data_IF_414079272262
#
_entry.id   IF_414079272262
#
_cell.length_a   1.000
_cell.length_b   1.000
_cell.length_c   1.000
_cell.angle_alpha   90.00
_cell.angle_beta   90.00
_cell.angle_gamma   90.00
#
_symmetry.space_group_name_H-M   'P 1'
#
loop_
_entity.id
_entity.type
_entity.pdbx_description
1 polymer ?
#
# COMPACT_ATOMS: atom_id res chain seq x y z
N UNK A 1 4.96 -15.97 -40.68
CA UNK A 1 5.02 -16.29 -39.60
C UNK A 1 3.91 -15.26 -38.84
N UNK A 2 3.11 -15.36 -38.07
CA UNK A 2 2.19 -14.22 -37.77
C UNK A 2 2.94 -14.28 -36.38
N UNK A 3 3.28 -13.23 -35.99
CA UNK A 3 3.39 -12.90 -34.55
C UNK A 3 2.68 -12.11 -34.20
N UNK A 4 1.82 -12.99 -33.02
CA UNK A 4 0.71 -12.65 -32.17
C UNK A 4 1.32 -11.97 -31.39
N UNK A 5 0.98 -10.76 -31.36
CA UNK A 5 0.95 -9.54 -30.41
C UNK A 5 -0.04 -10.18 -29.31
N UNK A 6 0.66 -10.54 -27.88
CA UNK A 6 -0.01 -11.09 -26.91
C UNK A 6 -0.38 -9.75 -26.18
N UNK A 7 -1.73 -9.46 -26.47
CA UNK A 7 -2.35 -8.48 -25.96
C UNK A 7 -2.45 -8.61 -24.63
N UNK A 8 -1.50 -8.49 -23.91
CA UNK A 8 -1.59 -7.88 -22.19
C UNK A 8 -2.89 -7.58 -21.98
N UNK A 9 -4.06 -8.69 -21.12
CA UNK A 9 -5.13 -8.03 -21.03
C UNK A 9 -4.77 -7.39 -19.43
N UNK A 10 -5.37 -6.06 -19.68
CA UNK A 10 -5.13 -4.85 -18.82
C UNK A 10 -6.37 -5.11 -18.00
N UNK A 11 -6.48 -5.35 -17.07
CA UNK A 11 -7.72 -4.93 -15.75
C UNK A 11 -8.05 -3.97 -15.11
N UNK A 12 -8.59 -3.46 -14.47
CA UNK A 12 -8.81 -1.79 -14.12
C UNK A 12 -10.25 -2.40 -12.85
N UNK A 13 -9.45 -1.64 -11.88
CA UNK A 13 -9.93 -1.58 -10.44
C UNK A 13 -10.11 -0.35 -9.96
N UNK A 14 -11.17 -0.41 -8.54
CA UNK A 14 -11.20 1.12 -8.41
C UNK A 14 -10.78 1.03 -6.56
N UNK A 15 -9.89 2.18 -6.17
CA UNK A 15 -9.79 2.43 -4.96
C UNK A 15 -11.35 2.63 -3.74
N UNK A 16 -11.81 2.08 -3.29
CA UNK A 16 -13.21 2.67 -3.08
C UNK A 16 -12.77 3.63 -1.84
N UNK A 17 -13.71 5.21 -2.57
CA UNK A 17 -12.83 6.25 -1.57
C UNK A 17 -13.95 6.19 -0.57
N UNK A 18 -13.51 5.66 1.05
CA UNK A 18 -13.70 6.00 1.84
C UNK A 18 -13.99 7.36 2.55
N UNK A 19 -13.06 8.76 2.19
CA UNK A 19 -13.29 10.08 2.68
C UNK A 19 -14.61 10.46 2.60
N UNK A 20 -14.93 11.69 3.80
CA UNK A 20 -16.18 12.24 3.36
C UNK A 20 -16.25 13.70 2.53
N UNK A 21 -15.92 13.47 1.09
CA UNK A 21 -16.31 14.98 0.59
C UNK A 21 -17.18 16.29 0.94
N UNK A 22 -18.13 15.97 2.43
CA UNK A 22 -18.77 17.09 2.47
C UNK A 22 -18.12 18.06 3.78
N UNK A 23 -17.47 17.95 4.20
CA UNK A 23 -16.68 18.90 4.78
C UNK A 23 -15.69 19.88 4.59
N UNK A 24 -15.36 20.00 3.63
CA UNK A 24 -14.39 20.59 2.64
C UNK A 24 -14.83 20.48 1.13
N UNK A 25 -15.22 21.59 0.81
CA UNK A 25 -15.73 21.54 -0.59
C UNK A 25 -14.80 21.80 -1.51
N UNK A 26 -13.67 21.00 -1.87
CA UNK A 26 -12.73 20.51 -2.43
C UNK A 26 -12.34 18.86 -2.94
N UNK A 27 -13.39 18.64 -4.14
CA UNK A 27 -12.64 17.08 -4.88
C UNK A 27 -11.27 17.39 -5.03
N UNK A 28 -10.26 17.38 -3.90
CA UNK A 28 -8.75 17.54 -4.31
C UNK A 28 -8.27 15.90 -3.97
N UNK A 29 -7.35 15.68 -4.97
CA UNK A 29 -6.47 14.11 -4.87
C UNK A 29 -6.40 13.73 -3.19
N UNK A 30 -5.71 15.11 -2.89
CA UNK A 30 -5.24 15.20 -1.53
C UNK A 30 -5.97 14.45 -0.16
N UNK A 31 -7.38 14.67 0.16
CA UNK A 31 -8.14 14.05 0.63
C UNK A 31 -8.70 12.59 0.09
N UNK A 32 -8.10 11.79 -0.79
CA UNK A 32 -8.65 10.70 -1.21
C UNK A 32 -8.35 9.29 0.16
N UNK A 33 -9.42 8.87 0.35
CA UNK A 33 -9.17 7.86 1.49
C UNK A 33 -9.77 5.94 1.53
N UNK A 34 -8.84 5.58 1.14
CA UNK A 34 -9.93 3.88 1.09
C UNK A 34 -9.15 3.39 1.84
N UNK A 35 -10.12 2.09 1.93
CA UNK A 35 -9.95 1.15 3.01
C UNK A 35 -8.77 -0.14 2.54
N UNK A 36 -7.66 -0.44 2.86
CA UNK A 36 -6.85 -1.94 3.31
C UNK A 36 -7.11 -2.58 4.06
N UNK A 37 -7.53 -3.67 4.02
CA UNK A 37 -7.43 -5.03 5.08
C UNK A 37 -6.51 -5.84 4.81
N UNK A 38 -5.70 -6.42 6.23
CA UNK A 38 -4.69 -7.43 6.06
C UNK A 38 -4.78 -7.76 7.17
N UNK A 39 -4.25 -9.37 7.44
CA UNK A 39 -4.24 -9.81 8.72
C UNK A 39 -2.68 -10.05 9.36
N UNK A 40 -2.61 -9.86 10.91
CA UNK A 40 -1.40 -9.73 11.50
C UNK A 40 -1.70 -10.47 12.53
N UNK A 41 -0.56 -11.56 12.82
CA UNK A 41 -0.71 -12.49 14.10
C UNK A 41 -2.44 -13.18 13.92
N UNK A 42 -3.08 -13.21 13.24
CA UNK A 42 -4.20 -14.11 12.32
C UNK A 42 -5.36 -12.99 13.23
N UNK A 43 -4.79 -11.84 13.12
CA UNK A 43 -6.11 -10.89 13.61
C UNK A 43 -6.41 -9.96 12.15
N UNK A 44 -7.36 -9.74 11.86
CA UNK A 44 -7.74 -9.14 10.67
C UNK A 44 -8.22 -7.98 10.99
N UNK A 45 -7.84 -6.51 10.29
CA UNK A 45 -7.46 -5.47 10.61
C UNK A 45 -8.32 -4.81 8.99
N UNK A 46 -9.08 -4.17 9.16
CA UNK A 46 -9.87 -3.31 8.10
C UNK A 46 -9.61 -1.59 8.97
N UNK A 47 -8.20 -1.05 7.86
CA UNK A 47 -7.25 0.17 8.08
C UNK A 47 -7.87 1.30 6.64
N UNK A 48 -8.99 2.44 7.55
CA UNK A 48 -8.59 3.55 6.43
C UNK A 48 -7.64 4.13 6.12
N UNK A 49 -6.78 4.63 4.98
CA UNK A 49 -5.73 4.77 4.86
C UNK A 49 -5.69 5.87 3.97
N UNK A 50 -4.95 7.19 4.14
CA UNK A 50 -4.78 8.46 3.01
C UNK A 50 -4.09 7.65 1.88
N UNK A 51 -4.58 8.24 0.69
CA UNK A 51 -3.53 7.91 -0.49
C UNK A 51 -2.66 9.33 -0.47
N UNK A 52 -1.54 8.68 -0.24
CA UNK A 52 -0.07 9.71 -0.68
C UNK A 52 0.86 9.39 -1.38
N UNK A 53 1.47 10.18 -2.73
CA UNK A 53 1.96 9.76 -3.40
C UNK A 53 3.36 10.33 -3.26
N UNK A 54 3.64 11.22 -2.00
CA UNK A 54 4.75 11.84 -1.74
C UNK A 54 5.52 10.89 -0.35
N UNK A 55 4.11 9.56 -0.23
CA UNK A 55 5.12 8.96 1.13
C UNK A 55 5.92 7.66 0.17
N UNK A 56 7.13 7.75 0.56
CA UNK A 56 7.89 6.03 0.05
C UNK A 56 7.22 4.81 0.56
N UNK A 57 6.28 5.15 1.64
CA UNK A 57 6.23 3.91 2.08
C UNK A 57 4.61 3.76 2.27
N UNK A 58 3.83 2.74 2.34
CA UNK A 58 2.56 2.16 3.29
C UNK A 58 2.77 2.14 4.83
N UNK A 59 2.34 3.05 5.37
CA UNK A 59 2.69 2.67 6.95
C UNK A 59 1.26 3.35 7.69
N UNK A 60 1.18 1.84 8.97
CA UNK A 60 0.08 2.27 9.75
C UNK A 60 0.44 2.94 11.17
N UNK A 61 -0.19 4.03 11.28
CA UNK A 61 -0.07 4.14 12.78
C UNK A 61 0.01 3.25 13.79
N UNK A 62 0.57 2.45 14.84
CA UNK A 62 0.48 1.59 16.01
C UNK A 62 -0.76 2.22 16.54
N UNK A 63 -1.00 3.14 16.87
CA UNK A 63 -2.24 3.57 17.80
C UNK A 63 -3.45 4.06 17.09
N UNK A 64 -3.48 3.12 15.53
CA UNK A 64 -5.22 3.39 15.23
C UNK A 64 -5.92 2.52 15.19
N UNK A 65 -7.11 3.25 15.61
CA UNK A 65 -8.55 3.01 16.51
C UNK A 65 -9.36 1.88 15.85
N UNK A 66 -8.54 1.63 14.74
CA UNK A 66 -9.45 0.30 13.68
C UNK A 66 -8.64 -1.10 14.14
N UNK A 67 -6.77 -0.74 14.62
CA UNK A 67 -6.49 -1.74 14.81
C UNK A 67 -6.61 -2.65 16.66
N UNK A 68 -7.00 -3.82 16.08
CA UNK A 68 -7.06 -4.55 17.60
C UNK A 68 -6.05 -4.55 18.70
N UNK A 69 -6.37 -4.25 19.83
CA UNK A 69 -6.17 -3.86 20.65
C UNK A 69 -5.13 -5.08 21.20
N UNK A 70 -4.93 -6.16 20.84
CA UNK A 70 -4.04 -7.36 20.76
C UNK A 70 -2.69 -7.13 20.02
N UNK A 71 -3.25 -6.60 18.80
CA UNK A 71 -2.11 -5.99 17.72
C UNK A 71 -1.57 -5.06 18.01
N UNK A 72 -1.91 -3.84 18.93
CA UNK A 72 -1.18 -2.60 19.71
C UNK A 72 -0.21 -2.88 20.15
N UNK A 73 -0.78 -3.71 21.10
CA UNK A 73 -0.07 -4.82 22.47
C UNK A 73 1.42 -5.24 21.70
N UNK A 74 0.64 -6.26 21.20
CA UNK A 74 2.04 -6.52 20.39
C UNK A 74 3.26 -5.79 19.73
N UNK A 75 3.00 -5.36 18.89
CA UNK A 75 3.78 -3.65 17.74
C UNK A 75 4.41 -2.97 19.32
N UNK A 76 3.55 -2.40 20.72
CA UNK A 76 4.78 -1.77 21.44
C UNK A 76 5.38 -2.81 21.96
N UNK A 77 5.63 -4.20 22.34
CA UNK A 77 6.10 -5.04 23.19
C UNK A 77 7.71 -5.54 22.47
N UNK A 78 7.24 -5.09 21.34
CA UNK A 78 8.54 -6.03 19.95
C UNK A 78 9.62 -4.74 20.07
N UNK A 79 8.49 -3.52 20.68
CA UNK A 79 9.31 -1.73 19.83
C UNK A 79 9.40 -1.59 19.24
N UNK A 80 9.63 -0.18 18.47
CA UNK A 80 9.46 0.45 17.23
C UNK A 80 10.35 1.39 17.42
N UNK A 81 11.71 1.15 17.74
CA UNK A 81 12.87 1.24 17.32
C UNK A 81 13.78 1.61 16.14
N UNK A 82 12.69 1.71 15.05
CA UNK A 82 13.62 2.11 13.52
C UNK A 82 13.91 3.43 13.75
N UNK A 83 15.65 3.71 13.84
CA UNK A 83 15.72 5.23 12.76
C UNK A 83 16.12 5.02 11.46
N UNK A 84 14.96 5.46 10.86
CA UNK A 84 14.46 5.24 9.37
C UNK A 84 14.74 6.66 9.22
N UNK A 85 15.26 6.61 7.91
CA UNK A 85 15.61 7.98 7.11
C UNK A 85 14.45 8.72 6.78
N UNK A 86 13.42 8.79 7.07
CA UNK A 86 11.92 9.10 6.31
C UNK A 86 11.49 10.04 7.63
N UNK A 87 11.37 11.53 7.17
CA UNK A 87 11.24 12.30 7.99
C UNK A 87 9.51 13.32 7.92
N UNK A 88 8.58 13.21 8.74
CA UNK A 88 7.38 14.02 8.53
C UNK A 88 7.77 15.86 7.68
N UNK A 89 6.73 15.78 7.59
CA UNK A 89 6.51 17.56 6.89
C UNK A 89 7.32 18.71 7.25
N UNK A 90 7.90 18.20 8.87
CA UNK A 90 8.00 19.08 9.92
C UNK A 90 9.75 19.06 9.96
N UNK A 91 10.41 17.61 9.17
CA UNK A 91 11.36 17.21 9.35
C UNK A 91 12.13 16.41 10.66
N UNK A 92 10.34 16.03 11.67
CA UNK A 92 10.83 15.10 12.66
C UNK A 92 10.17 13.56 11.90
N UNK A 93 12.02 12.65 12.23
CA UNK A 93 12.02 11.23 12.38
C UNK A 93 10.74 10.73 12.51
N UNK A 94 10.29 9.98 11.67
CA UNK A 94 9.52 8.65 11.98
C UNK A 94 10.06 7.74 11.76
N UNK A 95 9.85 6.57 12.77
CA UNK A 95 10.03 5.53 13.23
C UNK A 95 9.35 4.45 12.82
N UNK A 96 9.69 3.42 11.63
CA UNK A 96 9.22 2.79 11.35
C UNK A 96 9.57 1.46 10.84
N UNK A 97 8.82 0.69 11.37
CA UNK A 97 8.51 -0.98 11.94
C UNK A 97 8.45 -1.63 10.85
N UNK A 98 8.94 -2.31 10.14
CA UNK A 98 8.14 -3.60 8.67
C UNK A 98 8.07 -4.43 9.33
N UNK A 99 6.78 -4.79 9.13
CA UNK A 99 5.94 -6.01 9.15
C UNK A 99 5.34 -6.80 7.97
N UNK A 100 5.53 -8.22 7.85
CA UNK A 100 4.76 -8.70 7.30
C UNK A 100 3.33 -9.57 7.51
N UNK A 101 2.32 -8.77 6.64
CA UNK A 101 0.75 -9.24 6.59
C UNK A 101 0.63 -10.14 5.80
N UNK A 102 -0.53 -10.53 5.90
CA UNK A 102 -0.54 -11.93 4.99
C UNK A 102 -2.44 -11.28 4.82
N UNK A 103 -3.15 -11.89 3.35
CA UNK A 103 -4.18 -11.52 2.83
C UNK A 103 -4.59 -9.86 3.01
N UNK A 104 -3.24 -8.83 2.13
CA UNK A 104 -3.31 -7.88 2.08
C UNK A 104 -4.19 -7.63 1.04
N UNK A 105 -5.59 -6.89 1.11
CA UNK A 105 -6.49 -6.56 0.68
C UNK A 105 -6.27 -4.90 -0.18
N UNK A 106 -6.15 -4.50 -1.14
CA UNK A 106 -6.29 -3.52 -1.62
C UNK A 106 -7.51 -3.22 -2.68
N UNK A 107 -7.95 -4.18 -3.11
CA UNK A 107 -9.46 -3.53 -3.81
C UNK A 107 -9.85 -5.47 -3.87
N UNK A 108 -11.19 -5.43 -4.18
CA UNK A 108 -11.72 -6.78 -4.61
C UNK A 108 -11.48 -7.84 -5.41
N UNK A 109 -10.45 -7.08 -6.29
CA UNK A 109 -9.89 -8.00 -7.22
C UNK A 109 -8.10 -8.05 -6.83
N UNK A 110 -7.80 -7.34 -5.72
CA UNK A 110 -6.16 -6.78 -5.93
C UNK A 110 -5.78 -7.41 -4.22
N UNK A 111 -5.47 -8.91 -4.14
CA UNK A 111 -5.32 -9.63 -2.48
C UNK A 111 -4.25 -9.53 -3.03
N UNK A 112 -2.66 -9.00 -1.71
CA UNK A 112 -1.34 -9.88 -1.89
C UNK A 112 -1.88 -11.19 -0.78
N UNK A 113 -1.04 -12.63 -0.69
CA UNK A 113 -0.69 -13.30 0.27
C UNK A 113 -0.67 -13.29 1.12
N UNK A 114 0.72 -12.68 0.61
CA UNK A 114 1.82 -11.79 1.80
C UNK A 114 2.80 -10.80 1.41
N UNK A 115 2.83 -9.76 2.06
CA UNK A 115 3.00 -8.01 1.70
C UNK A 115 3.91 -7.44 2.78
N UNK A 116 5.14 -6.68 3.17
CA UNK A 116 5.59 -6.27 3.94
C UNK A 116 4.97 -4.72 3.78
N UNK A 117 4.65 -4.24 4.65
CA UNK A 117 4.11 -3.05 5.30
C UNK A 117 4.84 -2.33 6.26
N UNK A 118 4.37 -1.02 7.29
CA UNK A 118 5.26 -0.44 8.19
C UNK A 118 4.08 0.13 8.93
N UNK A 119 4.75 -0.42 10.41
CA UNK A 119 4.05 0.35 11.48
C UNK A 119 4.50 1.53 11.92
N UNK A 120 3.87 2.87 12.56
CA UNK A 120 4.52 3.50 13.43
C UNK A 120 3.51 4.38 14.47
N UNK A 121 4.82 4.18 15.90
CA UNK A 121 4.17 5.32 16.59
C UNK A 121 4.00 6.53 16.79
N UNK A 122 4.89 7.08 15.47
CA UNK A 122 5.22 8.71 15.49
C UNK A 122 3.52 9.25 14.58
N UNK A 123 3.10 8.36 14.07
CA UNK A 123 1.97 8.69 12.98
C UNK A 123 0.67 8.13 13.57
N UNK A 124 0.84 7.84 15.25
CA UNK A 124 -0.59 8.31 16.08
C UNK A 124 -1.64 6.95 15.77
N UNK A 125 -2.79 7.70 15.30
CA UNK A 125 -3.88 7.41 14.47
C UNK A 125 -4.24 7.30 13.06
N UNK A 126 -2.86 7.74 12.40
CA UNK A 126 -3.20 8.04 11.08
C UNK A 126 -2.63 6.72 10.21
N UNK A 127 -2.46 6.44 8.93
CA UNK A 127 -2.33 5.56 7.99
C UNK A 127 -2.28 5.68 6.55
N UNK A 128 -1.67 5.62 5.90
CA UNK A 128 -0.95 5.75 4.42
C UNK A 128 -1.11 4.98 3.61
N UNK A 129 -1.89 5.17 2.13
CA UNK A 129 -0.75 3.87 1.29
C UNK A 129 -0.04 4.64 0.59
N UNK A 130 1.23 4.52 0.55
CA UNK A 130 2.62 5.39 -0.12
C UNK A 130 2.70 4.16 -1.11
N UNK A 131 4.21 5.14 -2.06
CA UNK A 131 4.57 4.92 -3.67
C UNK A 131 4.75 3.49 -3.16
N UNK A 132 5.26 2.64 -2.44
CA UNK A 132 5.96 1.15 -2.25
C UNK A 132 5.02 0.17 -3.16
N UNK A 133 3.30 0.44 -2.40
CA UNK A 133 2.53 -0.73 -3.27
C UNK A 133 1.82 -0.08 -4.40
N UNK A 134 1.62 1.12 -4.40
CA UNK A 134 1.20 1.92 -5.75
C UNK A 134 2.15 2.15 -7.14
N UNK A 135 3.49 2.19 -6.66
CA UNK A 135 4.17 2.08 -8.14
C UNK A 135 4.04 0.36 -8.36
N UNK A 136 3.85 -0.89 -7.62
CA UNK A 136 3.46 -2.25 -8.22
C UNK A 136 2.37 -2.04 -9.85
N UNK A 137 1.87 -1.07 -9.84
CA UNK A 137 0.56 -0.81 -10.61
C UNK A 137 0.75 1.00 -11.59
N UNK A 138 0.19 0.83 -12.62
CA UNK A 138 -0.25 2.19 -13.13
C UNK A 138 -1.74 2.44 -12.28
N UNK A 139 -1.65 3.48 -12.08
CA UNK A 139 -3.32 4.27 -11.31
C UNK A 139 -3.24 5.40 -11.97
N UNK A 140 -4.23 6.31 -11.68
CA UNK A 140 -4.97 7.23 -12.65
C UNK A 140 -6.05 7.85 -11.76
N UNK A 141 -6.20 8.81 -11.45
CA UNK A 141 -7.22 10.16 -10.46
C UNK A 141 -7.89 10.29 -11.61
N UNK A 142 -9.51 9.80 -12.08
CA UNK A 142 -10.09 10.53 -12.72
C UNK A 142 -10.55 11.28 -11.78
N UNK A 143 -10.59 12.78 -12.80
CA UNK A 143 -10.90 13.84 -11.91
C UNK A 143 -12.90 14.04 -11.79
N UNK A 144 -13.55 13.68 -13.10
CA UNK A 144 -15.13 13.73 -13.13
C UNK A 144 -15.48 12.66 -12.23
N UNK A 145 -15.22 11.58 -12.19
CA UNK A 145 -15.28 10.24 -11.42
C UNK A 145 -15.03 10.76 -10.04
N UNK A 146 -14.03 11.23 -9.80
CA UNK A 146 -13.20 11.62 -8.36
C UNK A 146 -12.63 10.13 -7.61
N UNK A 147 -12.55 9.77 -8.32
CA UNK A 147 -11.77 8.17 -8.25
C UNK A 147 -10.64 8.05 -8.45
N UNK A 148 -9.91 6.80 -7.62
CA UNK A 148 -8.53 6.25 -8.29
C UNK A 148 -8.82 4.64 -8.97
N UNK A 149 -8.61 4.77 -10.33
CA UNK A 149 -8.48 3.58 -10.76
C UNK A 149 -7.22 2.94 -10.84
N UNK A 150 -6.54 1.71 -10.67
CA UNK A 150 -5.90 0.54 -10.63
C UNK A 150 -5.79 0.19 -11.84
N UNK A 151 -4.84 0.00 -12.51
CA UNK A 151 -4.54 -1.05 -13.95
C UNK A 151 -3.67 -2.14 -13.44
N UNK A 152 -4.02 -3.29 -14.00
CA UNK A 152 -3.11 -4.27 -13.41
C UNK A 152 -2.99 -5.10 -14.73
N UNK A 153 -2.06 -6.11 -14.50
CA UNK A 153 -2.24 -7.67 -15.59
C UNK A 153 -3.21 -8.44 -14.89
N UNK A 154 -3.75 -9.52 -15.70
CA UNK A 154 -4.57 -10.48 -14.98
C UNK A 154 -3.60 -11.62 -14.57
N UNK A 155 -2.84 -11.94 -14.85
CA UNK A 155 -1.78 -12.77 -14.15
C UNK A 155 -0.75 -12.13 -13.38
N UNK A 156 -0.80 -10.99 -13.05
CA UNK A 156 0.01 -9.75 -12.24
C UNK A 156 0.25 -10.44 -11.22
N UNK A 157 0.26 -10.90 -9.61
CA UNK A 157 0.34 -11.14 -8.95
C UNK A 157 1.02 -12.73 -9.19
N UNK A 158 0.76 -13.56 -9.95
CA UNK A 158 2.13 -14.68 -10.73
C UNK A 158 3.19 -13.98 -11.71
N UNK A 159 2.95 -12.91 -12.21
CA UNK A 159 4.26 -12.29 -12.23
C UNK A 159 4.79 -11.82 -11.68
N UNK A 160 4.29 -11.32 -10.52
CA UNK A 160 4.98 -10.39 -9.24
C UNK A 160 5.65 -11.15 -8.64
N UNK A 161 5.17 -12.75 -8.49
CA UNK A 161 5.30 -14.16 -7.97
C UNK A 161 6.63 -14.51 -8.23
N UNK A 162 6.63 -14.38 -9.74
CA UNK A 162 7.86 -14.83 -10.52
C UNK A 162 9.21 -13.83 -10.43
N UNK A 163 8.49 -12.26 -10.72
CA UNK A 163 9.37 -11.34 -10.46
C UNK A 163 10.07 -10.70 -9.10
N UNK A 164 9.27 -11.45 -7.72
CA UNK A 164 9.84 -11.31 -6.67
C UNK A 164 11.74 -11.80 -6.89
N UNK A 165 12.36 -10.53 -7.04
CA UNK A 165 13.83 -10.31 -7.04
C UNK A 165 14.28 -10.74 -5.96
N UNK A 166 13.72 -11.56 -4.67
CA UNK A 166 14.10 -12.65 -3.81
C UNK A 166 12.82 -13.76 -3.39
N UNK A 167 13.23 -14.86 -4.34
CA UNK A 167 13.04 -15.86 -4.36
C UNK A 167 12.71 -16.82 -2.91
N UNK A 168 13.47 -16.14 -2.36
CA UNK A 168 13.98 -16.65 -0.90
C UNK A 168 13.02 -16.15 0.68
N UNK A 169 12.82 -14.75 -0.03
CA UNK A 169 11.93 -14.71 1.47
C UNK A 169 10.42 -15.04 1.77
N UNK A 170 10.20 -15.31 0.74
CA UNK A 170 8.20 -15.78 1.01
C UNK A 170 7.55 -14.50 1.08
N UNK A 171 7.52 -13.59 1.00
CA UNK A 171 6.64 -12.38 0.81
C UNK A 171 7.04 -11.56 -0.02
N UNK A 172 6.29 -10.79 -0.58
CA UNK A 172 6.48 -9.27 -1.60
C UNK A 172 6.74 -8.42 -0.68
N UNK A 173 8.12 -7.56 -0.72
CA UNK A 173 8.77 -6.22 -0.25
C UNK A 173 8.98 -5.47 -1.45
N UNK A 174 7.39 -4.41 -1.16
CA UNK A 174 7.59 -3.63 -2.21
C UNK A 174 8.58 -2.50 -2.52
N UNK A 175 9.70 -1.82 -1.32
CA UNK A 175 10.38 -1.09 -1.35
C UNK A 175 11.95 -1.60 -2.53
N UNK A 176 11.54 -2.87 -2.34
CA UNK A 176 12.70 -3.78 -3.37
C UNK A 176 12.53 -3.83 -4.81
N UNK A 177 11.03 -3.70 -5.38
CA UNK A 177 10.40 -3.53 -6.64
C UNK A 177 10.77 -2.36 -6.93
N UNK A 178 10.24 -0.91 -6.06
CA UNK A 178 10.88 0.62 -6.39
C UNK A 178 11.78 0.88 -6.83
N UNK A 179 12.91 0.14 -6.36
CA UNK A 179 14.66 0.22 -7.04
C UNK A 179 14.35 -0.48 -8.23
N UNK A 180 13.40 -1.38 -9.10
CA UNK A 180 13.82 -1.45 -10.37
C UNK A 180 13.38 -0.37 -11.39
N UNK A 181 13.75 1.12 -11.20
CA UNK A 181 13.78 1.89 -12.23
C UNK A 181 14.33 1.72 -13.99
N UNK A 182 14.82 0.54 -13.65
CA UNK A 182 15.37 -0.04 -15.36
C UNK A 182 14.57 -1.36 -15.58
N UNK A 183 13.14 -1.15 -16.12
CA UNK A 183 12.14 -1.68 -17.37
C UNK A 183 12.48 -0.57 -18.58
N UNK A 184 13.21 -1.32 -19.76
CA UNK A 184 12.92 -0.77 -20.46
C UNK A 184 11.79 -0.29 -21.21
N UNK A 185 11.41 0.85 -21.44
CA UNK A 185 10.15 1.67 -21.92
C UNK A 185 10.70 0.72 -23.59
N UNK A 186 9.52 0.49 -23.74
CA UNK A 186 8.97 -0.06 -25.65
C UNK A 186 8.46 1.02 -25.98
#
# INVERSE_FOLDING_TARGET
MQGGKDTQIQKQTELVNTGNPRKNRSYLRAYYYTTISFELFGINSDIEVKVDTGSPYTVVGAQNRKLDAVLKEHLRTVGIDGRTAVEDASGNPIGLKPQVVQNFKLTDDIVFPKVKIYFSDSLKEKAILGMDILTLFDFKYHRDDKAIWIYYEENFLETLGKKMINKNLGYIDPGLIAAMDEFPSK
#
